data_IF_668195699684
#
_entry.id   IF_668195699684
#
_cell.length_a   1.000
_cell.length_b   1.000
_cell.length_c   1.000
_cell.angle_alpha   90.00
_cell.angle_beta   90.00
_cell.angle_gamma   90.00
#
_symmetry.space_group_name_H-M   'P 1'
#
loop_
_entity.id
_entity.type
_entity.pdbx_description
1 polymer ?
#
# COMPACT_ATOMS: atom_id res chain seq x y z
N UNK A 1 -14.61 2.14 -0.35
CA UNK A 1 -15.62 1.12 -0.97
C UNK A 1 -14.52 0.19 -2.60
N UNK A 2 -15.02 -1.29 -1.77
CA UNK A 2 -14.64 -2.28 -2.34
C UNK A 2 -14.74 -2.38 -3.78
N UNK A 3 -13.97 -2.62 -5.32
CA UNK A 3 -14.32 -2.56 -6.31
C UNK A 3 -14.31 -3.97 -7.10
N UNK A 4 -14.00 -5.09 -6.12
CA UNK A 4 -13.98 -6.59 -6.36
C UNK A 4 -15.48 -6.87 -6.81
N UNK A 5 -15.68 -7.40 -7.80
CA UNK A 5 -16.99 -7.93 -8.10
C UNK A 5 -16.92 -9.73 -7.98
N UNK A 6 -18.01 -10.23 -6.71
CA UNK A 6 -17.92 -11.83 -6.49
C UNK A 6 -19.38 -12.00 -7.06
N UNK A 7 -19.15 -13.13 -8.34
CA UNK A 7 -20.55 -13.26 -8.57
C UNK A 7 -21.40 -13.76 -7.37
N UNK A 8 -23.20 -13.79 -7.90
CA UNK A 8 -24.10 -13.51 -6.80
C UNK A 8 -24.20 -15.36 -6.96
N UNK A 9 -24.03 -16.30 -7.49
CA UNK A 9 -24.00 -17.42 -7.31
C UNK A 9 -22.45 -17.90 -7.54
N UNK A 10 -21.94 -18.27 -6.53
CA UNK A 10 -20.40 -18.37 -6.54
C UNK A 10 -20.13 -20.06 -6.61
N UNK A 11 -19.74 -20.76 -7.25
CA UNK A 11 -19.45 -22.22 -7.14
C UNK A 11 -18.64 -22.45 -5.42
N UNK A 12 -19.12 -23.52 -4.98
CA UNK A 12 -18.40 -24.15 -3.85
C UNK A 12 -16.88 -24.17 -4.04
N UNK A 13 -16.18 -24.00 -2.59
CA UNK A 13 -14.46 -24.08 -2.83
C UNK A 13 -14.37 -25.67 -3.63
N UNK A 14 -15.02 -26.55 -3.48
CA UNK A 14 -14.31 -27.83 -4.33
C UNK A 14 -14.25 -27.75 -5.84
N UNK A 15 -15.72 -27.32 -6.40
CA UNK A 15 -15.34 -26.93 -7.55
C UNK A 15 -14.22 -25.81 -8.42
N UNK A 16 -14.35 -24.39 -7.36
CA UNK A 16 -13.52 -24.18 -7.68
C UNK A 16 -12.02 -24.27 -7.67
N UNK A 17 -11.67 -25.20 -6.71
CA UNK A 17 -10.09 -26.14 -6.26
C UNK A 17 -10.27 -27.02 -7.78
N UNK A 18 -11.43 -27.47 -7.99
CA UNK A 18 -11.59 -28.53 -9.57
C UNK A 18 -11.22 -28.03 -10.56
N UNK A 19 -11.64 -26.50 -11.02
CA UNK A 19 -11.47 -25.77 -12.05
C UNK A 19 -10.10 -25.03 -11.84
N UNK A 20 -9.40 -25.10 -10.96
CA UNK A 20 -8.09 -24.36 -10.70
C UNK A 20 -6.82 -25.62 -11.39
N UNK A 21 -7.30 -27.10 -10.64
CA UNK A 21 -6.85 -27.78 -10.82
C UNK A 21 -6.25 -28.10 -12.53
N UNK A 22 -7.56 -27.84 -13.20
CA UNK A 22 -7.75 -28.13 -14.61
C UNK A 22 -6.69 -26.77 -15.58
N UNK A 23 -7.50 -26.27 -14.70
CA UNK A 23 -5.77 -24.80 -15.67
C UNK A 23 -5.04 -25.18 -15.22
N UNK A 24 -4.09 -25.81 -14.49
CA UNK A 24 -2.75 -26.48 -14.27
C UNK A 24 -3.07 -27.64 -15.14
N UNK A 25 -3.55 -28.42 -15.83
CA UNK A 25 -3.42 -29.67 -16.14
C UNK A 25 -2.55 -29.22 -17.99
N UNK A 26 -1.83 -29.92 -18.29
CA UNK A 26 -1.38 -30.11 -19.20
C UNK A 26 -0.01 -29.53 -19.71
N UNK A 27 0.31 -28.67 -21.30
CA UNK A 27 1.68 -28.12 -21.32
C UNK A 27 0.86 -26.52 -21.60
N UNK A 28 1.68 -25.76 -20.16
CA UNK A 28 1.10 -24.64 -20.05
C UNK A 28 0.00 -24.27 -18.74
N UNK A 29 -0.28 -23.57 -18.80
CA UNK A 29 -1.54 -22.92 -17.76
C UNK A 29 -2.47 -22.06 -18.70
N UNK A 30 -3.65 -22.72 -18.01
CA UNK A 30 -5.23 -21.38 -18.36
C UNK A 30 -5.06 -20.54 -17.38
N UNK A 31 -4.18 -19.59 -17.80
CA UNK A 31 -4.00 -18.15 -17.10
C UNK A 31 -5.54 -17.33 -16.73
N UNK A 32 -6.54 -17.59 -17.89
CA UNK A 32 -7.75 -16.54 -17.99
C UNK A 32 -8.87 -17.68 -17.05
N UNK A 33 -8.57 -18.80 -17.10
CA UNK A 33 -9.26 -19.46 -16.24
C UNK A 33 -9.14 -19.42 -14.69
N UNK A 34 -7.54 -19.32 -14.55
CA UNK A 34 -7.14 -18.88 -12.98
C UNK A 34 -7.68 -17.72 -12.48
N UNK A 35 -7.24 -16.70 -13.42
CA UNK A 35 -8.22 -14.97 -13.17
C UNK A 35 -9.65 -15.26 -12.74
N UNK A 36 -10.24 -15.82 -13.57
CA UNK A 36 -11.62 -15.70 -13.49
C UNK A 36 -12.46 -16.43 -12.51
N UNK A 37 -11.83 -17.65 -11.79
CA UNK A 37 -12.02 -18.15 -10.54
C UNK A 37 -11.14 -16.72 -9.01
N UNK A 38 -10.07 -16.61 -8.85
CA UNK A 38 -9.07 -16.47 -8.08
C UNK A 38 -9.53 -14.29 -8.08
N UNK A 39 -9.79 -13.88 -9.33
CA UNK A 39 -10.05 -12.66 -8.91
C UNK A 39 -11.35 -12.40 -8.42
N UNK A 40 -12.33 -13.02 -8.61
CA UNK A 40 -13.65 -13.04 -8.62
C UNK A 40 -14.21 -13.44 -7.14
N UNK A 41 -13.28 -13.92 -6.19
CA UNK A 41 -13.65 -14.05 -4.74
C UNK A 41 -13.13 -13.49 -3.99
N UNK A 42 -14.06 -13.44 -2.71
CA UNK A 42 -13.55 -12.36 -1.30
C UNK A 42 -12.10 -13.34 -0.72
N UNK A 43 -11.87 -12.77 0.37
CA UNK A 43 -10.53 -12.68 1.26
C UNK A 43 -11.24 -14.27 1.53
N UNK A 44 -12.25 -14.30 2.32
CA UNK A 44 -12.87 -15.59 3.00
C UNK A 44 -13.03 -17.04 1.88
N UNK A 45 -13.48 -16.57 0.71
CA UNK A 45 -13.41 -17.40 -0.31
C UNK A 45 -12.31 -18.13 -0.54
N UNK A 46 -11.29 -17.44 -1.15
CA UNK A 46 -9.86 -17.82 -1.66
C UNK A 46 -8.88 -18.45 -0.48
N UNK A 47 -9.67 -18.06 0.64
CA UNK A 47 -8.93 -19.02 2.12
C UNK A 47 -9.43 -20.26 2.19
N UNK A 48 -11.06 -20.56 1.67
CA UNK A 48 -11.36 -21.56 1.45
C UNK A 48 -11.28 -22.53 0.53
N UNK A 49 -11.04 -22.15 -0.77
CA UNK A 49 -10.24 -22.45 -2.11
C UNK A 49 -8.90 -23.16 -1.83
N UNK A 50 -8.44 -22.47 -1.10
CA UNK A 50 -6.64 -23.05 -1.14
C UNK A 50 -6.83 -24.47 0.29
N UNK A 51 -7.59 -24.38 1.54
CA UNK A 51 -7.75 -25.13 2.54
C UNK A 51 -8.08 -26.54 1.43
N UNK A 52 -9.70 -26.30 0.73
CA UNK A 52 -10.03 -27.11 -0.25
C UNK A 52 -9.11 -27.78 -1.32
N UNK A 53 -8.31 -27.26 -1.79
CA UNK A 53 -7.07 -27.58 -2.63
C UNK A 53 -6.01 -28.29 -2.14
N UNK A 54 -5.86 -28.07 -0.91
CA UNK A 54 -4.64 -28.53 -0.28
C UNK A 54 -4.95 -30.14 0.28
N UNK A 55 -6.57 -30.19 0.89
CA UNK A 55 -7.21 -31.48 1.55
C UNK A 55 -7.39 -32.05 0.28
N UNK A 56 -7.91 -31.96 -0.82
CA UNK A 56 -8.23 -32.49 -2.15
C UNK A 56 -7.25 -33.56 -3.08
N UNK A 57 -6.15 -32.31 -2.93
CA UNK A 57 -5.14 -32.68 -3.78
C UNK A 57 -3.59 -32.81 -3.39
N UNK A 58 -3.60 -32.45 -2.07
CA UNK A 58 -2.34 -32.64 -1.12
C UNK A 58 -1.34 -31.58 -1.77
N UNK A 59 -2.21 -30.64 -1.97
CA UNK A 59 -0.90 -29.44 -2.96
C UNK A 59 -1.10 -28.28 -2.41
N UNK A 60 0.01 -27.63 -1.80
CA UNK A 60 -0.24 -26.44 -1.29
C UNK A 60 -0.53 -25.25 -3.05
N UNK A 61 -1.71 -24.67 -3.11
CA UNK A 61 -2.27 -23.43 -3.82
C UNK A 61 -1.23 -22.40 -4.27
N UNK A 62 -1.00 -21.75 -3.56
CA UNK A 62 -0.27 -20.76 -3.61
C UNK A 62 1.35 -21.50 -4.21
N UNK A 63 2.06 -22.28 -3.76
CA UNK A 63 2.83 -22.84 -4.27
C UNK A 63 3.16 -23.63 -5.96
N UNK A 64 1.77 -24.08 -6.22
CA UNK A 64 1.34 -24.36 -6.99
C UNK A 64 0.78 -23.23 -8.37
N UNK A 65 0.24 -22.04 -8.30
CA UNK A 65 0.41 -20.70 -8.81
C UNK A 65 1.76 -19.95 -8.90
N UNK A 66 2.74 -20.80 -7.78
CA UNK A 66 4.46 -19.85 -8.36
C UNK A 66 4.58 -20.55 -9.14
N UNK A 67 4.54 -22.22 -9.37
CA UNK A 67 5.45 -22.87 -10.33
C UNK A 67 4.76 -23.00 -11.76
N UNK A 68 3.29 -22.25 -12.20
CA UNK A 68 2.82 -22.81 -13.48
C UNK A 68 2.39 -21.12 -13.46
N UNK A 69 2.45 -19.60 -12.94
CA UNK A 69 2.57 -18.24 -13.32
C UNK A 69 4.02 -17.83 -13.44
N UNK A 70 4.43 -16.54 -14.28
CA UNK A 70 5.27 -15.96 -14.50
C UNK A 70 4.96 -14.33 -14.10
N UNK A 71 6.40 -13.77 -14.28
CA UNK A 71 6.43 -12.52 -14.19
C UNK A 71 5.60 -11.46 -13.60
N UNK A 72 4.52 -10.16 -13.88
CA UNK A 72 3.96 -9.24 -12.91
C UNK A 72 2.23 -10.02 -12.90
N UNK A 73 1.97 -11.30 -13.40
CA UNK A 73 0.89 -11.82 -13.15
C UNK A 73 1.56 -13.19 -11.51
N UNK A 74 1.81 -13.52 -11.71
CA UNK A 74 2.51 -14.36 -10.74
C UNK A 74 2.61 -13.63 -9.74
N UNK A 75 3.47 -12.38 -9.25
CA UNK A 75 3.47 -11.52 -8.28
C UNK A 75 2.18 -11.01 -7.58
N UNK A 76 1.55 -10.38 -8.22
CA UNK A 76 0.11 -10.06 -7.97
C UNK A 76 -0.90 -10.95 -7.84
N UNK A 77 -0.96 -12.39 -8.01
CA UNK A 77 -1.55 -13.58 -7.69
C UNK A 77 -1.29 -14.08 -6.42
N UNK A 78 0.19 -14.44 -6.24
CA UNK A 78 0.75 -14.47 -4.75
C UNK A 78 0.46 -13.57 -3.84
N UNK A 79 0.43 -11.97 -3.88
CA UNK A 79 -0.24 -11.48 -3.09
C UNK A 79 -1.53 -11.63 -2.88
N UNK A 80 -2.18 -11.35 -3.88
CA UNK A 80 -3.90 -11.58 -4.47
C UNK A 80 -4.50 -12.71 -2.86
N UNK A 81 -3.68 -13.97 -3.50
CA UNK A 81 -4.23 -15.12 -2.98
C UNK A 81 -4.39 -15.35 -1.34
N UNK A 82 -3.35 -14.80 -0.98
CA UNK A 82 -3.36 -14.51 0.82
C UNK A 82 -4.24 -13.94 1.62
N UNK A 83 -4.48 -14.08 2.63
CA UNK A 83 -5.22 -13.27 3.28
C UNK A 83 -4.68 -11.16 3.67
N UNK A 84 -6.18 -10.56 3.32
CA UNK A 84 -5.46 -9.31 3.59
C UNK A 84 -4.54 -8.50 4.52
N UNK A 85 -4.53 -9.40 5.80
CA UNK A 85 -3.60 -9.49 7.05
C UNK A 85 -2.34 -9.58 6.47
N UNK A 86 -1.89 -11.04 5.96
CA UNK A 86 -1.36 -11.48 5.96
C UNK A 86 -0.16 -11.09 4.42
N UNK A 87 -1.11 -10.52 3.44
CA UNK A 87 -0.76 -9.76 2.57
C UNK A 87 0.56 -8.78 2.68
N UNK A 88 -0.31 -7.90 3.84
CA UNK A 88 0.41 -6.18 4.16
C UNK A 88 1.66 -7.39 5.07
N UNK A 89 1.30 -8.48 5.65
CA UNK A 89 3.01 -8.83 6.80
C UNK A 89 3.94 -9.08 5.84
N UNK A 90 3.35 -10.08 4.69
CA UNK A 90 4.47 -9.93 3.79
C UNK A 90 5.29 -8.95 2.83
N UNK A 91 4.36 -8.12 2.59
CA UNK A 91 4.27 -6.83 1.65
C UNK A 91 5.60 -5.66 2.66
N UNK A 92 5.23 -6.03 3.98
CA UNK A 92 5.93 -5.04 4.60
C UNK A 92 7.51 -5.66 5.07
N UNK A 93 7.54 -6.94 5.23
CA UNK A 93 8.68 -7.86 5.57
C UNK A 93 9.59 -7.90 3.78
N UNK A 94 9.33 -7.97 3.07
CA UNK A 94 10.17 -7.45 2.23
C UNK A 94 10.76 -6.68 2.03
N UNK A 95 9.47 -5.52 2.33
CA UNK A 95 9.75 -3.76 2.49
C UNK A 95 11.46 -3.65 3.79
N UNK A 96 11.19 -4.56 4.26
CA UNK A 96 12.01 -4.05 5.40
C UNK A 96 13.18 -4.17 5.01
N UNK A 97 13.56 -5.19 4.32
CA UNK A 97 14.87 -6.03 3.45
C UNK A 97 15.39 -5.09 2.74
N UNK A 98 14.50 -4.25 1.89
CA UNK A 98 15.19 -3.41 1.26
C UNK A 98 14.63 -1.92 1.75
N UNK A 99 15.09 -1.27 2.89
CA UNK A 99 14.58 -0.59 3.35
C UNK A 99 14.80 0.92 2.91
N UNK A 100 15.33 1.25 1.94
CA UNK A 100 16.32 2.34 1.76
C UNK A 100 15.37 2.38 0.32
N UNK A 101 15.07 1.34 -0.64
CA UNK A 101 14.42 1.62 -1.42
C UNK A 101 12.63 1.42 -1.52
N UNK A 102 12.18 0.89 -0.85
CA UNK A 102 11.03 0.59 -0.17
C UNK A 102 10.59 0.95 1.07
N UNK A 103 11.16 2.16 1.73
CA UNK A 103 10.31 2.60 3.34
C UNK A 103 8.66 2.99 2.47
N UNK A 104 8.61 3.04 1.56
CA UNK A 104 7.40 3.78 1.10
C UNK A 104 6.49 2.89 1.69
N UNK A 105 6.40 1.49 1.38
CA UNK A 105 5.18 0.62 1.76
C UNK A 105 5.34 0.29 3.47
N UNK A 106 6.37 0.78 4.21
CA UNK A 106 6.21 0.58 5.11
C UNK A 106 4.87 1.83 6.26
N UNK A 107 5.49 2.83 5.25
CA UNK A 107 4.55 4.12 5.45
C UNK A 107 3.32 4.13 5.04
N UNK A 108 3.49 3.47 3.61
CA UNK A 108 1.97 3.27 3.99
C UNK A 108 0.97 2.60 4.43
N UNK A 109 1.05 1.53 4.93
CA UNK A 109 0.67 0.47 5.43
C UNK A 109 0.72 0.72 7.18
N UNK A 110 1.77 1.42 7.39
CA UNK A 110 1.63 2.64 9.00
C UNK A 110 0.55 3.46 9.02
N UNK A 111 0.33 3.83 7.73
CA UNK A 111 -0.36 5.39 7.75
C UNK A 111 -1.60 5.29 6.82
N UNK A 112 -1.91 4.45 6.91
CA UNK A 112 -3.16 4.03 6.03
C UNK A 112 -4.21 3.17 6.49
N UNK A 113 -3.98 2.13 7.35
CA UNK A 113 -4.62 1.69 8.32
C UNK A 113 -5.07 2.42 9.47
N UNK A 114 -6.26 1.58 10.06
CA UNK A 114 -6.26 1.62 11.70
C UNK A 114 -5.43 1.84 12.23
N UNK A 115 -5.57 2.03 13.78
CA UNK A 115 -4.70 1.32 14.19
C UNK A 115 -4.83 -0.05 15.08
N UNK A 116 -6.33 -0.61 14.55
CA UNK A 116 -6.54 -1.72 14.86
C UNK A 116 -6.09 -2.59 13.84
N UNK A 117 -6.31 -2.01 12.87
CA UNK A 117 -5.58 -2.81 11.68
C UNK A 117 -4.16 -3.14 11.28
N UNK A 118 -3.47 -2.32 11.87
CA UNK A 118 -2.42 -2.20 11.47
C UNK A 118 -1.84 -3.52 13.21
N UNK A 119 -2.61 -2.79 14.04
CA UNK A 119 -1.77 -4.26 15.12
C UNK A 119 -1.80 -5.60 14.59
N UNK A 120 -3.50 -6.13 13.73
CA UNK A 120 -3.68 -7.46 13.09
C UNK A 120 -2.17 -7.71 12.29
N UNK A 121 -2.17 -6.37 11.30
CA UNK A 121 -0.80 -6.65 10.68
C UNK A 121 0.18 -7.31 11.40
N UNK A 122 0.69 -6.81 12.13
CA UNK A 122 1.52 -6.98 13.15
C UNK A 122 1.83 -8.20 13.84
N UNK A 123 0.44 -8.91 14.28
CA UNK A 123 0.59 -9.76 15.19
C UNK A 123 0.61 -11.09 14.32
N UNK A 124 -0.06 -10.79 12.26
CA UNK A 124 0.38 -11.57 11.73
C UNK A 124 1.83 -11.72 11.55
N UNK A 125 2.63 -10.68 11.56
CA UNK A 125 3.43 -10.68 11.56
C UNK A 125 4.93 -11.84 12.38
N UNK A 126 4.44 -11.19 13.50
CA UNK A 126 4.77 -12.38 14.90
C UNK A 126 4.62 -14.18 14.10
N UNK A 127 3.40 -14.06 13.98
CA UNK A 127 3.07 -15.37 13.38
C UNK A 127 4.12 -16.09 12.48
N UNK A 128 4.16 -15.01 10.91
CA UNK A 128 4.73 -15.29 10.14
C UNK A 128 6.33 -15.55 10.26
N UNK A 129 7.04 -14.60 10.90
CA UNK A 129 8.30 -14.15 10.95
C UNK A 129 9.48 -14.80 12.41
N UNK A 130 8.30 -14.98 13.31
CA UNK A 130 8.60 -14.89 14.57
C UNK A 130 9.65 -13.65 15.33
N UNK A 131 9.71 -12.74 14.67
CA UNK A 131 10.43 -11.59 15.63
C UNK A 131 8.71 -10.26 15.56
N UNK A 132 8.96 -8.89 15.97
CA UNK A 132 8.08 -8.26 15.68
C UNK A 132 8.86 -6.91 14.29
N UNK A 133 7.69 -6.58 13.95
CA UNK A 133 7.83 -5.41 12.66
C UNK A 133 8.86 -4.26 13.22
N UNK A 134 8.96 -3.96 14.27
CA UNK A 134 9.78 -2.84 15.22
C UNK A 134 11.11 -3.23 14.82
N UNK A 135 11.74 -5.08 15.23
CA UNK A 135 12.54 -5.26 15.34
C UNK A 135 13.10 -5.06 14.28
N UNK A 136 13.06 -5.23 12.98
CA UNK A 136 12.86 -5.64 12.09
C UNK A 136 13.53 -3.99 11.31
N UNK A 137 12.42 -2.93 11.48
CA UNK A 137 12.66 -1.54 10.75
C UNK A 137 13.85 -1.39 12.12
N UNK A 138 14.03 -1.54 13.83
CA UNK A 138 15.26 -0.86 14.41
C UNK A 138 16.66 -1.51 13.44
N UNK A 139 16.86 -3.02 13.40
CA UNK A 139 17.77 -3.52 12.50
C UNK A 139 18.39 -2.60 11.15
N UNK A 140 17.36 -2.52 10.39
CA UNK A 140 17.62 -2.29 9.00
C UNK A 140 17.76 -0.73 8.84
N UNK A 141 16.82 -0.12 9.22
CA UNK A 141 16.60 1.78 9.14
C UNK A 141 17.94 1.85 9.72
N UNK A 142 18.15 3.36 9.79
CA UNK A 142 19.67 4.15 10.21
C UNK A 142 19.06 5.37 10.76
N UNK A 143 19.83 6.48 11.28
CA UNK A 143 19.06 8.28 11.29
C UNK A 143 17.92 7.94 11.81
N UNK A 144 17.33 9.48 11.18
CA UNK A 144 15.81 9.71 11.54
C UNK A 144 14.82 8.60 10.82
N UNK A 145 15.76 8.23 9.43
CA UNK A 145 14.41 7.33 8.63
C UNK A 145 14.04 6.31 10.02
N UNK A 146 14.90 5.38 10.78
CA UNK A 146 14.55 4.87 11.73
C UNK A 146 13.97 5.24 12.81
N UNK A 147 13.98 6.21 13.30
CA UNK A 147 13.24 6.84 14.56
C UNK A 147 11.74 7.22 13.55
N UNK A 148 11.76 7.90 12.63
CA UNK A 148 10.29 7.77 11.47
C UNK A 148 9.62 6.95 11.51
N UNK A 149 10.42 5.98 11.02
CA UNK A 149 9.74 4.49 10.68
C UNK A 149 9.15 3.93 11.99
N UNK A 150 9.92 3.85 13.10
CA UNK A 150 9.26 2.98 14.28
C UNK A 150 8.60 3.53 14.59
N UNK A 151 8.49 5.40 14.84
CA UNK A 151 6.97 6.09 15.39
C UNK A 151 5.78 5.69 14.90
N UNK A 152 6.05 5.68 13.56
CA UNK A 152 4.58 5.17 12.77
C UNK A 152 4.22 4.13 12.91
N UNK A 153 5.33 2.74 13.21
CA UNK A 153 4.64 1.79 13.10
C UNK A 153 4.45 1.08 14.88
N UNK A 154 4.97 1.86 15.53
CA UNK A 154 4.88 1.13 17.03
C UNK A 154 3.64 2.18 17.67
N UNK A 155 3.27 3.11 17.25
CA UNK A 155 2.23 3.83 17.91
C UNK A 155 0.68 3.19 17.95
N UNK A 156 -0.15 3.09 18.69
CA UNK A 156 -1.43 3.09 18.20
C UNK A 156 -2.00 4.15 18.47
N UNK A 157 -2.65 4.60 17.69
CA UNK A 157 -2.72 5.68 17.67
C UNK A 157 -4.05 5.96 18.35
N UNK A 158 -4.84 6.97 18.88
CA UNK A 158 -6.31 7.21 18.86
C UNK A 158 -6.82 7.53 17.86
N UNK A 159 -8.07 6.82 17.16
CA UNK A 159 -8.73 6.85 16.00
C UNK A 159 -9.83 7.94 16.37
N UNK A 160 -10.54 8.57 17.39
CA UNK A 160 -11.53 9.36 17.63
C UNK A 160 -10.89 11.09 16.83
N UNK A 161 -12.46 11.19 16.67
CA UNK A 161 -12.35 12.92 15.98
C UNK A 161 -12.10 14.26 16.79
N UNK A 162 -11.70 13.94 18.20
CA UNK A 162 -11.79 15.03 18.96
C UNK A 162 -9.93 15.92 18.43
N UNK A 163 -10.39 16.97 18.29
CA UNK A 163 -9.29 17.49 17.87
C UNK A 163 -8.92 19.08 19.36
N UNK A 164 -8.26 19.30 19.51
CA UNK A 164 -7.43 20.49 20.30
C UNK A 164 -6.71 21.57 19.27
N UNK A 165 -7.99 22.47 19.58
CA UNK A 165 -7.15 23.64 18.27
C UNK A 165 -6.05 24.31 18.59
N UNK A 166 -6.29 24.59 20.03
CA UNK A 166 -4.72 25.41 20.32
C UNK A 166 -3.69 24.56 20.48
N UNK A 167 -3.29 23.45 20.91
CA UNK A 167 -2.60 22.53 20.62
C UNK A 167 -2.19 22.33 19.21
N UNK A 168 -3.08 21.90 18.13
CA UNK A 168 -3.41 22.26 16.79
C UNK A 168 -2.37 23.34 16.10
N UNK A 169 -2.20 24.49 16.82
CA UNK A 169 -1.79 25.48 16.45
C UNK A 169 -0.87 26.48 17.04
N UNK A 170 -0.38 25.53 18.23
CA UNK A 170 1.02 25.43 18.88
C UNK A 170 1.93 24.73 17.92
N UNK A 171 1.28 23.29 17.53
CA UNK A 171 2.32 22.49 16.68
C UNK A 171 2.33 22.80 15.03
N UNK A 172 1.45 23.38 15.31
CA UNK A 172 2.02 23.88 13.17
C UNK A 172 2.83 25.36 13.39
N UNK A 173 3.19 26.04 14.39
CA UNK A 173 4.43 26.48 14.55
C UNK A 173 5.34 25.95 14.55
N UNK A 174 5.37 24.61 15.63
CA UNK A 174 6.65 23.91 15.40
C UNK A 174 7.13 23.78 14.10
N UNK A 175 6.47 23.36 13.39
CA UNK A 175 6.31 22.34 11.59
C UNK A 175 6.58 23.20 11.14
N UNK A 176 6.32 25.15 11.60
CA UNK A 176 7.08 26.05 10.60
C UNK A 176 8.26 26.10 11.04
N UNK A 177 8.60 26.79 12.27
CA UNK A 177 10.30 26.82 12.88
C UNK A 177 11.33 25.60 12.42
N UNK A 178 10.69 24.79 12.51
CA UNK A 178 11.49 22.72 12.24
C UNK A 178 11.74 23.35 10.47
N UNK A 179 11.53 24.01 10.17
CA UNK A 179 11.22 23.97 8.44
C UNK A 179 11.92 25.07 8.01
N UNK A 180 11.98 26.15 8.84
CA UNK A 180 12.64 27.47 8.47
C UNK A 180 13.91 28.08 8.76
N UNK A 181 14.24 27.18 9.84
CA UNK A 181 15.46 27.33 10.53
C UNK A 181 16.46 26.49 9.95
N UNK A 182 16.64 25.43 9.10
CA UNK A 182 17.94 24.32 8.69
C UNK A 182 18.37 23.59 9.35
N UNK A 183 17.97 23.62 10.68
CA UNK A 183 19.07 23.27 12.00
C UNK A 183 17.68 22.07 12.87
N UNK A 184 17.31 21.08 12.21
CA UNK A 184 15.67 20.35 12.19
C UNK A 184 15.82 19.81 13.13
N UNK A 185 15.04 20.27 14.37
CA UNK A 185 14.41 19.59 15.51
C UNK A 185 13.50 18.43 14.92
N UNK A 186 14.26 17.24 14.18
CA UNK A 186 13.88 16.25 13.65
C UNK A 186 12.53 15.30 14.37
N UNK A 187 13.43 15.66 16.30
CA UNK A 187 12.35 14.65 17.34
C UNK A 187 10.87 15.25 17.45
N UNK A 188 11.21 16.82 17.15
CA UNK A 188 9.62 17.48 17.85
C UNK A 188 8.28 16.62 16.07
N UNK A 189 9.47 16.51 14.91
CA UNK A 189 8.47 16.78 13.82
C UNK A 189 8.07 15.07 13.82
N UNK A 190 8.99 13.85 14.14
CA UNK A 190 8.54 12.78 14.15
C UNK A 190 7.74 12.51 15.39
N UNK A 191 7.73 13.09 16.33
CA UNK A 191 7.00 12.89 17.66
C UNK A 191 5.39 13.63 16.89
N UNK A 192 5.29 14.44 16.85
CA UNK A 192 4.03 15.04 16.21
C UNK A 192 3.57 14.27 15.33
N UNK A 193 3.83 14.05 13.90
CA UNK A 193 3.67 13.30 12.96
C UNK A 193 3.56 11.83 13.45
N UNK A 194 4.54 10.95 14.52
CA UNK A 194 4.43 9.83 14.60
C UNK A 194 3.26 9.26 15.53
N UNK A 195 2.74 10.67 16.33
CA UNK A 195 1.88 10.20 17.57
C UNK A 195 0.58 10.50 17.78
N UNK A 196 0.43 11.74 17.35
CA UNK A 196 -0.92 12.58 17.33
C UNK A 196 -2.10 11.16 16.04
N UNK A 197 -3.53 11.94 16.90
CA UNK A 197 -4.49 11.22 16.00
C UNK A 197 -4.68 11.80 14.34
N UNK A 198 -5.26 11.19 13.46
CA UNK A 198 -5.64 11.62 12.11
C UNK A 198 -6.73 12.87 12.36
N UNK A 199 -7.28 13.15 12.77
CA UNK A 199 -7.31 13.86 13.07
C UNK A 199 -6.65 15.58 13.66
N UNK A 200 -6.70 15.20 14.41
CA UNK A 200 -5.36 16.46 15.43
C UNK A 200 -4.38 16.70 14.36
N UNK A 201 -3.59 15.72 13.73
CA UNK A 201 -3.01 16.05 12.17
C UNK A 201 -3.24 16.87 11.02
N UNK A 202 -4.69 16.35 10.76
CA UNK A 202 -4.89 17.37 10.03
C UNK A 202 -5.52 18.55 10.02
N UNK A 203 -5.66 18.72 11.89
CA UNK A 203 -5.70 20.11 11.91
C UNK A 203 -4.65 20.91 12.12
N UNK A 204 -3.80 20.34 12.80
CA UNK A 204 -2.33 21.34 12.32
C UNK A 204 -1.83 21.35 11.57
N UNK A 205 -2.21 20.56 10.34
CA UNK A 205 -1.90 20.32 9.06
C UNK A 205 -2.56 21.61 8.28
N UNK A 206 -3.90 21.97 8.89
CA UNK A 206 -4.53 23.53 7.95
C UNK A 206 -4.34 24.70 9.17
N UNK A 207 -3.83 24.41 9.93
CA UNK A 207 -2.78 25.92 10.68
C UNK A 207 -1.98 25.87 9.74
N UNK A 208 -1.01 25.10 9.70
CA UNK A 208 -0.05 25.06 8.90
C UNK A 208 -0.12 25.80 7.74
N UNK A 209 -1.00 25.35 6.58
CA UNK A 209 -1.53 25.79 5.43
C UNK A 209 -1.89 27.29 6.08
N UNK A 210 -3.00 27.44 6.83
CA UNK A 210 -3.39 28.88 7.02
C UNK A 210 -2.38 30.26 7.31
N UNK A 211 -1.38 29.54 8.00
CA UNK A 211 -0.10 30.54 8.73
C UNK A 211 0.65 30.94 7.25
N UNK A 212 1.34 29.81 6.61
CA UNK A 212 2.31 29.70 5.57
C UNK A 212 1.73 30.20 4.01
N UNK A 213 0.69 29.73 3.65
CA UNK A 213 0.16 30.18 2.35
C UNK A 213 0.50 28.60 1.45
N UNK A 214 1.01 27.95 2.50
CA UNK A 214 1.27 26.26 1.51
C UNK A 214 1.23 24.88 2.11
N UNK A 215 0.47 24.00 1.62
CA UNK A 215 0.48 23.25 2.15
C UNK A 215 1.69 22.21 2.99
N UNK A 216 1.73 21.53 3.80
CA UNK A 216 2.94 20.64 4.57
C UNK A 216 3.61 19.59 4.10
N UNK A 217 2.61 19.16 2.80
CA UNK A 217 3.05 17.93 2.26
C UNK A 217 4.10 18.01 0.89
N UNK A 218 4.00 19.79 0.49
CA UNK A 218 4.99 20.42 -0.12
C UNK A 218 6.56 20.72 0.44
N UNK A 219 6.62 20.21 1.85
CA UNK A 219 7.86 20.19 2.17
C UNK A 219 8.77 19.54 1.73
N UNK A 220 10.25 20.26 2.00
CA UNK A 220 11.33 19.50 1.22
C UNK A 220 11.22 19.22 -0.47
N UNK A 221 10.20 19.56 -1.29
CA UNK A 221 9.69 19.05 -2.31
C UNK A 221 11.03 20.27 -3.43
N UNK A 222 11.86 19.53 -3.88
CA UNK A 222 12.48 20.41 -4.76
C UNK A 222 11.99 20.76 -5.37
N UNK A 223 11.55 22.48 -5.70
CA UNK A 223 11.60 23.57 -6.66
C UNK A 223 11.97 22.53 -8.05
N UNK A 224 10.97 22.49 -8.38
CA UNK A 224 11.14 21.09 -9.99
C UNK A 224 12.74 21.51 -10.63
N UNK A 225 13.58 20.26 -9.77
CA UNK A 225 14.79 20.02 -10.37
C UNK A 225 14.92 18.63 -10.48
N UNK A 226 15.13 18.35 -11.99
CA UNK A 226 15.26 16.62 -11.74
C UNK A 226 16.50 16.29 -11.69
N UNK A 227 17.21 17.12 -10.90
CA UNK A 227 19.16 16.76 -10.63
C UNK A 227 19.33 16.37 -9.22
N UNK A 228 18.24 16.30 -8.39
CA UNK A 228 18.04 15.77 -6.93
C UNK A 228 17.98 14.22 -6.87
N UNK A 229 17.98 13.41 -8.10
CA UNK A 229 18.23 12.62 -8.10
C UNK A 229 19.35 11.97 -8.00
N UNK A 230 20.46 12.50 -8.50
CA UNK A 230 21.82 12.21 -8.85
C UNK A 230 22.48 13.05 -7.71
N UNK A 231 22.50 13.26 -6.76
CA UNK A 231 23.58 13.77 -5.91
C UNK A 231 22.71 14.02 -4.06
N UNK A 232 23.15 12.84 -3.54
CA UNK A 232 23.47 12.63 -2.48
C UNK A 232 22.73 13.26 -0.90
N UNK A 233 21.52 13.81 -1.36
CA UNK A 233 20.57 14.74 -0.29
C UNK A 233 19.93 14.72 0.46
N UNK A 234 19.66 13.10 0.46
CA UNK A 234 18.81 12.11 1.39
C UNK A 234 19.19 11.21 1.51
N UNK A 235 20.63 10.90 1.86
CA UNK A 235 21.46 9.28 1.40
C UNK A 235 20.40 8.40 2.67
N UNK A 236 20.13 8.59 3.59
CA UNK A 236 18.96 7.84 4.31
C UNK A 236 17.42 7.69 3.69
N UNK A 237 16.90 8.48 3.11
CA UNK A 237 15.51 8.43 2.42
C UNK A 237 14.09 9.37 3.32
N UNK A 238 14.61 9.33 4.52
CA UNK A 238 14.13 10.69 5.72
C UNK A 238 13.18 11.41 5.06
N UNK A 239 13.30 12.25 4.19
CA UNK A 239 12.83 13.35 3.95
C UNK A 239 11.58 13.08 2.76
N UNK A 240 11.80 11.67 2.07
CA UNK A 240 11.15 11.08 1.23
C UNK A 240 10.19 10.53 1.61
N UNK A 241 10.22 9.46 3.24
CA UNK A 241 9.69 8.82 4.35
C UNK A 241 8.86 9.89 4.60
N UNK A 242 8.83 10.83 5.27
CA UNK A 242 8.17 11.77 6.00
C UNK A 242 7.23 12.41 4.95
N UNK A 243 7.44 12.89 3.70
CA UNK A 243 7.05 13.47 2.53
C UNK A 243 5.60 12.41 2.60
N UNK A 244 5.96 11.22 2.04
CA UNK A 244 5.17 10.24 2.27
C UNK A 244 4.24 9.90 3.27
N UNK A 245 4.87 9.73 4.37
CA UNK A 245 3.73 10.17 5.73
C UNK A 245 2.87 10.83 6.19
N UNK A 246 3.13 12.01 5.52
CA UNK A 246 2.25 13.46 5.74
C UNK A 246 1.57 13.15 4.48
N UNK A 247 1.70 12.69 3.37
CA UNK A 247 0.23 13.07 2.55
C UNK A 247 -0.55 11.52 2.68
N UNK A 248 -0.16 10.67 2.75
CA UNK A 248 -1.03 9.62 3.55
C UNK A 248 -1.96 9.71 4.64
N UNK A 249 -1.57 10.49 5.50
CA UNK A 249 -2.33 11.07 6.71
C UNK A 249 -3.42 12.07 6.48
N UNK A 250 -3.08 13.03 5.37
CA UNK A 250 -3.05 14.18 4.74
C UNK A 250 -4.46 13.48 4.03
N UNK A 251 -4.50 13.02 2.77
CA UNK A 251 -5.21 12.75 1.83
C UNK A 251 -4.86 11.50 0.93
N UNK A 252 -4.84 10.37 1.86
CA UNK A 252 -4.38 8.77 1.05
C UNK A 252 -4.86 8.61 -0.28
N UNK A 253 -6.23 8.84 -1.05
CA UNK A 253 -6.42 8.78 -2.39
C UNK A 253 -5.99 9.30 -3.15
N UNK A 254 -5.39 10.98 -2.88
CA UNK A 254 -4.60 11.28 -3.22
C UNK A 254 -3.24 11.16 -3.51
N UNK A 255 -2.57 10.42 -2.66
CA UNK A 255 -1.59 9.79 -1.98
C UNK A 255 -1.08 8.66 -3.41
N UNK A 256 -2.41 7.60 -3.50
CA UNK A 256 -2.18 6.54 -4.23
C UNK A 256 -2.54 6.96 -5.60
N UNK A 257 -2.98 7.70 -5.73
CA UNK A 257 -2.96 8.41 -7.47
C UNK A 257 -1.84 9.08 -7.89
N UNK A 258 -0.92 9.38 -7.02
CA UNK A 258 0.46 9.91 -7.36
C UNK A 258 1.39 8.81 -7.21
N UNK A 259 0.91 8.04 -6.65
CA UNK A 259 1.41 6.71 -6.66
C UNK A 259 1.35 5.84 -8.33
N UNK A 260 -0.45 5.48 -8.53
CA UNK A 260 -0.23 5.02 -9.16
C UNK A 260 0.16 5.79 -11.45
N UNK A 261 -0.20 6.82 -10.71
CA UNK A 261 0.35 7.90 -12.38
C UNK A 261 1.61 8.08 -12.58
N UNK A 262 2.34 8.07 -11.29
CA UNK A 262 4.19 7.82 -11.16
C UNK A 262 4.23 6.00 -11.74
N UNK A 263 3.54 5.02 -11.22
CA UNK A 263 3.55 3.89 -11.95
C UNK A 263 3.63 3.34 -13.60
N UNK A 264 2.74 4.50 -13.96
CA UNK A 264 2.32 4.08 -15.21
C UNK A 264 2.86 5.49 -16.41
N UNK A 265 3.68 6.00 -16.04
CA UNK A 265 4.70 7.29 -16.71
C UNK A 265 5.66 6.87 -17.52
N UNK A 266 5.20 7.24 -19.01
CA UNK A 266 6.37 7.14 -20.13
C UNK A 266 7.13 6.66 -20.58
N UNK A 267 8.00 5.87 -19.55
CA UNK A 267 9.02 5.33 -20.19
C UNK A 267 9.13 3.88 -19.24
N UNK A 268 8.18 3.14 -19.49
CA UNK A 268 7.67 2.06 -18.72
C UNK A 268 6.64 2.32 -17.50
N UNK A 269 5.94 0.75 -16.83
CA UNK A 269 5.63 0.62 -15.88
C UNK A 269 5.96 0.23 -14.92
N UNK A 270 5.94 0.75 -13.64
CA UNK A 270 6.50 0.27 -12.29
C UNK A 270 5.09 -0.76 -11.76
N UNK A 271 5.41 -2.12 -12.20
CA UNK A 271 4.18 -3.03 -12.30
C UNK A 271 4.11 -3.58 -10.39
N UNK A 272 5.19 -3.54 -9.69
CA UNK A 272 5.50 -3.56 -8.19
C UNK A 272 4.09 -2.47 -7.43
N UNK A 273 4.59 -1.41 -8.02
CA UNK A 273 3.51 -0.23 -7.07
C UNK A 273 2.46 -0.32 -7.73
N UNK A 274 2.15 -0.80 -9.04
CA UNK A 274 0.60 -0.85 -9.69
C UNK A 274 0.17 -1.85 -8.90
N UNK A 275 0.52 -3.03 -8.89
CA UNK A 275 0.44 -4.32 -8.32
C UNK A 275 -0.36 -3.91 -6.59
N UNK A 276 0.62 -3.86 -6.12
CA UNK A 276 0.59 -2.71 -4.81
C UNK A 276 -0.62 -2.45 -4.48
N UNK A 277 -0.70 -1.25 -5.03
CA UNK A 277 -2.08 -0.77 -4.68
C UNK A 277 -3.47 -1.08 -5.33
N UNK A 278 -3.36 -1.55 -6.09
CA UNK A 278 -4.58 -2.59 -6.83
C UNK A 278 -4.97 -3.68 -5.62
N UNK A 279 -3.66 -4.38 -5.57
CA UNK A 279 -4.30 -5.78 -4.45
C UNK A 279 -4.69 -5.33 -2.92
N UNK A 280 -3.78 -4.12 -2.68
CA UNK A 280 -4.46 -3.47 -1.36
C UNK A 280 -5.65 -2.85 -0.80
N UNK A 281 -5.85 -2.24 -1.95
CA UNK A 281 -7.55 -1.66 -1.95
C UNK A 281 -8.34 -2.20 -2.42
N UNK A 282 -8.27 -3.37 -3.39
CA UNK A 282 -9.63 -3.82 -4.20
C UNK A 282 -10.52 -4.18 -3.04
N UNK A 283 -10.53 -4.61 -2.15
CA UNK A 283 -11.25 -5.32 -1.12
C UNK A 283 -11.83 -3.77 -0.26
N UNK A 284 -11.43 -2.95 0.11
CA UNK A 284 -11.51 -1.50 0.98
C UNK A 284 -11.78 -0.78 0.13
N UNK A 285 -10.77 0.39 -0.36
CA UNK A 285 -11.57 1.65 -0.54
C UNK A 285 -11.00 2.06 -2.17
N UNK A 286 -10.62 0.84 -3.05
CA UNK A 286 -9.92 1.37 -3.97
C UNK A 286 -10.97 2.19 -5.27
N UNK A 287 -12.31 1.98 -4.89
CA UNK A 287 -13.38 3.17 -5.67
C UNK A 287 -13.09 4.81 -5.19
N UNK A 288 -12.55 5.05 -4.24
CA UNK A 288 -11.79 5.99 -3.74
C UNK A 288 -11.24 6.62 -4.68
N UNK A 289 -10.27 5.77 -4.42
CA UNK A 289 -8.86 5.88 -5.39
C UNK A 289 -9.14 6.30 -6.58
N UNK A 290 -10.07 5.34 -7.37
CA UNK A 290 -10.59 5.64 -8.45
C UNK A 290 -11.34 6.78 -9.12
N UNK A 291 -12.45 7.57 -8.43
CA UNK A 291 -12.66 8.41 -8.36
C UNK A 291 -12.09 9.85 -8.35
N UNK A 292 -10.70 9.36 -7.41
CA UNK A 292 -9.90 10.01 -6.95
C UNK A 292 -8.90 10.48 -8.25
N UNK A 293 -8.92 9.40 -9.18
CA UNK A 293 -7.73 9.12 -10.46
C UNK A 293 -8.39 10.33 -11.39
N UNK A 294 -9.70 9.72 -11.55
CA UNK A 294 -10.61 10.25 -12.91
C UNK A 294 -10.62 11.60 -12.80
N UNK A 295 -10.88 12.73 -11.31
CA UNK A 295 -10.90 13.72 -11.43
C UNK A 295 -9.12 14.60 -11.25
N UNK A 296 -8.49 13.58 -11.28
CA UNK A 296 -6.88 14.24 -11.37
C UNK A 296 -6.61 13.79 -12.59
N UNK A 297 -6.73 12.99 -13.56
CA UNK A 297 -6.07 12.74 -14.41
C UNK A 297 -6.99 12.74 -16.21
N UNK A 298 -7.98 13.14 -15.65
CA UNK A 298 -9.13 13.43 -16.54
C UNK A 298 -9.49 12.01 -17.33
N UNK A 299 -8.97 10.58 -16.76
CA UNK A 299 -9.48 9.43 -17.62
C UNK A 299 -8.97 8.21 -16.62
N UNK A 300 -10.20 7.78 -16.94
CA UNK A 300 -10.41 6.28 -15.58
C UNK A 300 -9.61 5.35 -15.45
N UNK A 301 -8.81 5.14 -14.58
CA UNK A 301 -8.08 4.69 -13.92
C UNK A 301 -8.02 2.90 -14.98
N UNK A 302 -9.10 2.34 -15.02
CA UNK A 302 -9.21 1.45 -16.19
C UNK A 302 -8.73 1.47 -17.48
N UNK A 303 -8.86 2.72 -18.12
CA UNK A 303 -8.14 3.38 -19.59
C UNK A 303 -6.80 3.55 -19.42
N UNK A 304 -6.17 3.95 -17.72
CA UNK A 304 -5.04 4.41 -17.56
C UNK A 304 -4.01 2.71 -18.05
N UNK A 305 -4.55 2.02 -16.91
CA UNK A 305 -3.96 0.45 -16.68
C UNK A 305 -4.14 -0.50 -18.27
N UNK A 306 -5.23 -0.34 -18.66
CA UNK A 306 -5.47 -0.72 -20.11
C UNK A 306 -4.49 -0.23 -20.86
N UNK A 307 -3.89 0.68 -21.00
CA UNK A 307 -2.69 1.50 -21.84
C UNK A 307 -1.65 1.03 -21.44
N UNK A 308 -1.12 0.49 -20.33
CA UNK A 308 -0.06 0.54 -19.99
C UNK A 308 0.15 -0.29 -19.45
N UNK A 309 -0.19 -1.56 -19.76
CA UNK A 309 -0.29 -2.85 -19.28
C UNK A 309 -1.15 -4.06 -20.38
N UNK A 310 -0.70 -5.30 -20.42
CA UNK A 310 -1.27 -6.12 -21.64
C UNK A 310 -1.14 -7.80 -20.60
N UNK A 311 -1.76 -8.47 -21.87
CA UNK A 311 -1.76 -10.20 -21.29
C UNK A 311 -2.47 -10.03 -20.34
N UNK A 312 -2.43 -11.63 -19.32
CA UNK A 312 -2.48 -11.72 -18.23
C UNK A 312 -3.16 -10.82 -17.16
N UNK A 313 -2.12 -10.27 -16.94
CA UNK A 313 -1.17 -9.30 -16.06
C UNK A 313 -2.44 -8.30 -16.00
N UNK A 314 -3.10 -7.53 -17.23
CA UNK A 314 -3.71 -6.46 -17.46
C UNK A 314 -5.45 -6.89 -16.92
N UNK A 315 -5.42 -8.56 -17.35
CA UNK A 315 -6.71 -9.02 -17.32
C UNK A 315 -7.14 -8.82 -15.88
N UNK A 316 -5.98 -9.46 -15.41
CA UNK A 316 -6.01 -9.55 -13.78
C UNK A 316 -6.04 -8.05 -12.90
N UNK A 317 -5.33 -7.13 -13.67
CA UNK A 317 -5.45 -5.86 -12.62
C UNK A 317 -7.18 -5.51 -13.23
N UNK A 318 -7.86 -5.67 -14.50
CA UNK A 318 -8.96 -5.13 -14.53
C UNK A 318 -10.26 -5.65 -14.17
N UNK A 319 -9.92 -7.12 -13.65
CA UNK A 319 -10.87 -8.11 -12.74
C UNK A 319 -10.49 -7.33 -11.69
N UNK A 320 -9.48 -7.01 -10.89
CA UNK A 320 -9.62 -6.49 -9.40
C UNK A 320 -10.39 -5.00 -9.36
N UNK A 321 -10.51 -4.12 -11.06
CA UNK A 321 -11.03 -2.99 -10.77
C UNK A 321 -12.83 -2.94 -10.47
N UNK A 322 -13.31 -4.05 -10.62
CA UNK A 322 -14.73 -4.64 -11.33
C UNK A 322 -14.81 -4.32 -13.11
N UNK A 323 -13.66 -4.33 -14.03
CA UNK A 323 -14.47 -4.73 -14.93
C UNK A 323 -14.39 -5.98 -15.80
N UNK A 324 -14.94 -6.63 -16.18
CA UNK A 324 -15.31 -7.74 -16.71
C UNK A 324 -16.15 -8.42 -16.01
N UNK A 325 -17.47 -8.64 -16.27
CA UNK A 325 -18.99 -8.92 -16.22
C UNK A 325 -20.01 -8.11 -17.22
#
# INVERSE_FOLDING_TARGET
>A
MATIVVPPVTPSPAEDADALLKAFQGWGTDEQAVIGVLAHRDATQRKQIRLTYEENYNENLIQRLQSELSGDLERAMYHWVLDPVERQAVMVNTATKCIHEDYAVIVEIACTNSSSELLAVKRTYHVLYKCSLEEDVAARATGNLRSLLLALVSTYRYDGDEVNDALAKSEAKILHETVTNGDTDHGELIRIVGTRSRAQLNATFSWFRDERGTSITKLHAPRFDHQALQHGADPTGYSHALRTALRCISDANKYFVKVLRNAMHKSGTNEDSLTRVIVLHAEKDLKGIKDAFQKRASVALEKAIGNDTSGDYKSFLMALLGSGI
#
